data_IF_451567680843
#
_entry.id   IF_451567680843
#
_cell.length_a   1.000
_cell.length_b   1.000
_cell.length_c   1.000
_cell.angle_alpha   90.00
_cell.angle_beta   90.00
_cell.angle_gamma   90.00
#
_symmetry.space_group_name_H-M   'P 1'
#
loop_
_entity.id
_entity.type
_entity.pdbx_description
1 polymer ?
#
# COMPACT_ATOMS: atom_id res chain seq x y z
N UNK A 1 -21.96 3.03 14.33
CA UNK A 1 -20.86 1.82 14.20
C UNK A 1 -21.22 0.64 15.44
N UNK A 2 -21.31 -0.65 15.36
CA UNK A 2 -21.37 -1.63 16.38
C UNK A 2 -21.10 -3.21 15.87
N UNK A 3 -19.75 -3.11 16.69
CA UNK A 3 -19.32 -4.89 16.46
C UNK A 3 -19.83 -5.80 17.08
N UNK A 4 -19.59 -7.05 16.96
CA UNK A 4 -20.53 -8.58 17.78
C UNK A 4 -19.59 -9.19 17.08
N UNK A 5 -18.16 -9.84 17.67
CA UNK A 5 -17.40 -10.82 17.64
C UNK A 5 -16.14 -10.14 16.47
N UNK A 6 -16.78 -10.75 15.29
CA UNK A 6 -15.63 -10.62 14.19
C UNK A 6 -16.99 -9.87 12.77
N UNK A 7 -17.63 -9.78 13.44
CA UNK A 7 -19.00 -8.95 12.97
C UNK A 7 -18.67 -7.43 12.62
N UNK A 8 -19.15 -6.83 11.58
CA UNK A 8 -19.26 -5.12 12.14
C UNK A 8 -20.44 -4.83 11.40
N UNK A 9 -21.29 -3.92 11.94
CA UNK A 9 -22.66 -3.31 11.17
C UNK A 9 -21.99 -1.36 11.52
N UNK A 10 -22.17 -1.27 9.90
CA UNK A 10 -21.77 0.02 9.66
C UNK A 10 -23.38 1.06 9.20
N UNK A 11 -24.44 1.58 9.83
CA UNK A 11 -25.02 2.44 9.56
C UNK A 11 -24.30 3.83 8.90
N UNK A 12 -24.39 4.14 7.34
CA UNK A 12 -24.15 5.39 6.72
C UNK A 12 -24.97 6.06 6.25
N UNK A 13 -25.32 7.44 6.84
CA UNK A 13 -26.79 8.32 6.13
C UNK A 13 -25.54 9.41 5.11
N UNK A 14 -26.08 10.21 4.41
CA UNK A 14 -26.01 11.64 3.52
C UNK A 14 -27.04 12.40 4.27
N UNK A 15 -26.97 13.63 4.63
CA UNK A 15 -27.46 14.18 5.19
C UNK A 15 -27.84 15.72 4.73
N UNK A 16 -28.84 15.98 4.07
CA UNK A 16 -28.96 17.35 3.99
C UNK A 16 -28.50 18.60 4.82
N UNK A 17 -27.22 19.44 5.04
CA UNK A 17 -26.76 20.47 5.78
C UNK A 17 -27.82 21.31 6.49
N UNK A 18 -28.57 21.64 5.10
CA UNK A 18 -29.38 23.09 5.03
C UNK A 18 -30.87 22.98 5.72
N UNK A 19 -31.21 20.87 4.75
CA UNK A 19 -32.65 21.06 5.50
C UNK A 19 -32.81 19.69 6.11
N UNK A 20 -31.99 19.34 6.20
CA UNK A 20 -31.87 18.25 7.16
C UNK A 20 -32.22 16.85 7.11
N UNK A 21 -32.64 16.58 5.33
CA UNK A 21 -33.09 15.57 4.77
C UNK A 21 -32.15 14.50 4.53
N UNK A 22 -32.76 13.69 4.92
CA UNK A 22 -31.78 12.25 4.37
C UNK A 22 -32.11 11.88 3.18
N UNK A 23 -30.70 12.04 2.53
CA UNK A 23 -30.33 12.29 1.05
C UNK A 23 -30.07 10.51 0.60
N UNK A 24 -29.84 9.81 1.34
CA UNK A 24 -29.19 8.39 1.69
C UNK A 24 -29.03 8.17 2.62
N UNK A 25 -29.59 6.57 3.44
CA UNK A 25 -29.15 5.74 4.45
C UNK A 25 -29.09 4.22 4.03
N UNK A 26 -28.02 3.85 4.38
CA UNK A 26 -27.76 2.46 4.41
C UNK A 26 -27.16 1.28 5.16
N UNK A 27 -27.43 0.43 5.45
CA UNK A 27 -26.82 -0.12 6.62
C UNK A 27 -26.18 -1.40 5.95
N UNK A 28 -24.59 -1.65 5.95
CA UNK A 28 -23.77 -2.64 6.02
C UNK A 28 -23.63 -3.44 6.95
N UNK A 29 -24.04 -4.93 6.83
CA UNK A 29 -23.21 -6.00 8.16
C UNK A 29 -21.92 -6.69 7.07
N UNK A 30 -20.67 -6.85 7.76
CA UNK A 30 -19.52 -7.63 7.21
C UNK A 30 -19.01 -8.11 8.29
N UNK A 31 -17.90 -8.97 7.89
CA UNK A 31 -16.89 -9.29 8.48
C UNK A 31 -15.48 -8.14 8.78
N UNK A 32 -15.35 -8.07 9.94
CA UNK A 32 -14.17 -7.15 10.24
C UNK A 32 -13.13 -7.01 9.45
N UNK A 33 -12.65 -8.34 8.57
CA UNK A 33 -11.85 -8.22 8.01
C UNK A 33 -11.38 -7.54 6.59
N UNK A 34 -13.08 -7.46 6.32
CA UNK A 34 -13.44 -6.55 4.83
C UNK A 34 -13.73 -5.17 5.35
N UNK A 35 -13.59 -4.53 6.08
CA UNK A 35 -13.87 -2.87 6.38
C UNK A 35 -13.16 -2.22 5.54
N UNK A 36 -12.07 -2.37 5.08
CA UNK A 36 -11.99 -1.56 4.35
C UNK A 36 -12.56 -1.32 3.09
N UNK A 37 -12.65 -2.99 2.44
CA UNK A 37 -13.41 -3.02 1.26
C UNK A 37 -14.62 -1.96 1.58
N UNK A 38 -15.49 -2.34 2.59
CA UNK A 38 -16.87 -1.85 2.58
C UNK A 38 -16.29 -0.32 3.40
N UNK A 39 -15.25 0.21 3.60
CA UNK A 39 -14.91 1.76 3.90
C UNK A 39 -14.89 2.52 2.62
N UNK A 40 -14.02 1.79 1.24
CA UNK A 40 -14.39 1.93 -0.30
C UNK A 40 -15.70 2.12 -0.77
N UNK A 41 -16.46 1.04 -0.39
CA UNK A 41 -17.77 0.45 -1.15
C UNK A 41 -19.07 1.73 -0.71
N UNK A 42 -18.36 2.28 1.06
CA UNK A 42 -19.55 3.43 1.03
C UNK A 42 -18.95 4.74 0.70
N UNK A 43 -17.78 5.02 0.81
CA UNK A 43 -17.10 6.11 -0.21
C UNK A 43 -17.84 6.19 -1.74
N UNK A 44 -17.69 4.83 -2.33
CA UNK A 44 -18.57 5.15 -3.91
C UNK A 44 -19.73 5.24 -3.70
N UNK A 45 -20.66 5.19 -2.68
CA UNK A 45 -22.13 4.72 -2.65
C UNK A 45 -22.43 6.73 -2.56
N UNK A 46 -21.33 7.27 -1.05
CA UNK A 46 -21.93 8.30 -1.23
C UNK A 46 -21.75 9.00 -2.51
N UNK A 47 -20.59 8.88 -3.06
CA UNK A 47 -20.16 10.06 -4.47
C UNK A 47 -21.42 9.52 -5.49
N UNK A 48 -21.50 8.14 -5.14
CA UNK A 48 -23.06 8.31 -6.60
C UNK A 48 -23.81 8.99 -6.39
N UNK A 49 -24.48 8.86 -4.45
CA UNK A 49 -25.65 9.51 -4.55
C UNK A 49 -25.44 11.35 -4.28
N UNK A 50 -24.20 11.12 -4.15
CA UNK A 50 -24.14 13.22 -4.42
C UNK A 50 -24.11 13.60 -5.55
N UNK A 51 -23.59 12.61 -6.73
CA UNK A 51 -23.71 12.76 -8.17
C UNK A 51 -25.27 13.05 -8.52
N UNK A 52 -26.05 12.11 -8.51
CA UNK A 52 -27.24 11.98 -8.42
C UNK A 52 -28.50 13.15 -7.79
N UNK A 53 -27.76 13.50 -6.55
CA UNK A 53 -28.48 14.91 -5.77
C UNK A 53 -27.95 15.93 -6.06
N UNK A 54 -26.85 16.39 -6.35
CA UNK A 54 -26.58 17.58 -6.41
C UNK A 54 -26.40 18.31 -7.88
N UNK A 55 -27.00 19.46 -7.67
CA UNK A 55 -26.89 20.39 -9.06
C UNK A 55 -25.27 20.78 -9.25
N UNK A 56 -25.09 20.71 -10.52
CA UNK A 56 -23.53 21.42 -11.21
C UNK A 56 -22.60 22.46 -9.94
N UNK A 57 -23.08 23.20 -9.69
CA UNK A 57 -22.18 24.37 -8.65
C UNK A 57 -21.98 23.49 -7.26
N UNK A 58 -22.26 22.75 -6.93
CA UNK A 58 -21.84 21.90 -5.64
C UNK A 58 -21.25 20.91 -6.18
N UNK A 59 -20.65 20.26 -7.13
CA UNK A 59 -19.60 19.65 -7.69
C UNK A 59 -17.98 20.23 -7.53
N UNK A 60 -18.36 21.64 -7.75
CA UNK A 60 -17.23 22.24 -8.04
C UNK A 60 -16.18 21.56 -6.08
N UNK A 61 -16.27 21.81 -5.40
CA UNK A 61 -16.17 21.15 -4.27
C UNK A 61 -15.78 20.05 -3.56
N UNK A 62 -16.81 18.90 -4.63
CA UNK A 62 -15.69 17.40 -4.95
C UNK A 62 -14.68 17.51 -5.50
N UNK A 63 -14.30 18.46 -6.90
CA UNK A 63 -13.60 18.37 -7.48
C UNK A 63 -12.18 18.41 -7.33
N UNK A 64 -12.03 19.53 -5.89
CA UNK A 64 -10.64 20.45 -5.14
C UNK A 64 -9.65 19.06 -4.85
N UNK A 65 -9.81 18.08 -5.16
CA UNK A 65 -8.54 16.91 -5.75
C UNK A 65 -8.04 17.04 -7.22
N UNK A 66 -8.47 17.78 -8.54
CA UNK A 66 -7.65 17.60 -9.29
C UNK A 66 -8.77 17.14 -10.45
N UNK A 67 -10.20 16.23 -9.92
CA UNK A 67 -10.44 15.57 -10.85
C UNK A 67 -11.31 16.60 -11.74
N UNK A 68 -11.43 16.70 -13.42
CA UNK A 68 -12.69 18.03 -14.13
C UNK A 68 -13.90 17.14 -14.52
N UNK A 69 -13.37 15.35 -13.79
CA UNK A 69 -14.80 15.04 -14.83
C UNK A 69 -15.11 13.67 -13.78
N UNK A 70 -16.17 13.85 -13.46
CA UNK A 70 -16.54 13.06 -12.43
C UNK A 70 -16.37 11.74 -12.81
N UNK A 71 -16.97 11.31 -13.99
CA UNK A 71 -16.79 9.80 -14.05
C UNK A 71 -15.85 9.02 -14.18
N UNK A 72 -14.54 10.10 -14.28
CA UNK A 72 -13.15 9.55 -14.26
C UNK A 72 -12.71 9.47 -12.53
N UNK A 73 -13.56 10.38 -11.84
CA UNK A 73 -13.18 10.42 -10.75
C UNK A 73 -13.51 8.73 -9.94
N UNK A 74 -14.64 8.65 -10.30
CA UNK A 74 -15.65 7.30 -9.66
C UNK A 74 -14.79 6.45 -10.47
N UNK A 75 -14.23 6.02 -11.71
CA UNK A 75 -13.52 5.07 -12.45
C UNK A 75 -12.12 4.75 -11.05
N UNK A 76 -11.62 6.10 -11.32
CA UNK A 76 -10.27 5.97 -10.23
C UNK A 76 -10.90 5.48 -8.62
N UNK A 77 -11.98 5.61 -8.11
CA UNK A 77 -11.90 5.15 -7.11
C UNK A 77 -12.71 3.68 -6.77
N UNK A 78 -13.10 2.92 -8.13
CA UNK A 78 -13.65 1.56 -8.23
C UNK A 78 -12.02 0.84 -8.54
N UNK A 79 -11.04 1.46 -8.90
CA UNK A 79 -10.44 0.94 -9.81
C UNK A 79 -9.40 0.95 -8.19
N UNK A 80 -9.44 1.79 -7.75
CA UNK A 80 -8.66 1.65 -5.84
C UNK A 80 -9.29 0.44 -5.46
N UNK A 81 -10.55 0.26 -5.10
CA UNK A 81 -11.47 -1.08 -4.78
C UNK A 81 -10.73 -2.53 -4.87
N UNK A 82 -10.83 -2.47 -6.15
CA UNK A 82 -10.17 -3.87 -7.09
C UNK A 82 -8.65 -3.60 -6.44
N UNK A 83 -7.39 -2.45 -6.43
CA UNK A 83 -7.03 -2.67 -6.59
C UNK A 83 -5.92 -3.01 -4.87
N UNK A 84 -7.24 -2.49 -3.93
CA UNK A 84 -6.76 -3.43 -2.41
C UNK A 84 -7.23 -4.47 -2.39
N UNK A 85 -7.93 -5.10 -2.76
CA UNK A 85 -7.96 -7.27 -2.91
C UNK A 85 -6.60 -7.80 -3.47
N UNK A 86 -5.84 -7.20 -3.65
CA UNK A 86 -4.36 -7.71 -3.58
C UNK A 86 -4.03 -9.28 -4.62
N UNK A 87 -4.84 -8.88 -5.12
CA UNK A 87 -4.86 -10.23 -6.31
C UNK A 87 -4.65 -9.57 -7.88
N UNK A 88 -4.14 -10.79 -8.43
CA UNK A 88 -3.88 -10.64 -9.87
C UNK A 88 -5.07 -10.05 -10.67
N UNK A 89 -6.05 -10.75 -10.64
CA UNK A 89 -7.14 -10.54 -11.15
C UNK A 89 -7.64 -9.06 -11.41
N UNK A 90 -7.86 -8.51 -9.99
CA UNK A 90 -8.09 -7.35 -9.51
C UNK A 90 -7.50 -6.45 -10.10
N UNK A 91 -6.18 -6.97 -9.79
CA UNK A 91 -4.95 -5.62 -10.13
C UNK A 91 -5.30 -5.45 -11.61
N UNK A 92 -5.15 -6.40 -12.52
CA UNK A 92 -6.11 -6.24 -14.05
C UNK A 92 -6.86 -5.52 -14.20
N UNK A 93 -8.11 -5.37 -13.54
CA UNK A 93 -9.58 -4.91 -13.08
C UNK A 93 -8.84 -3.50 -12.92
N UNK A 94 -8.24 -3.37 -12.09
CA UNK A 94 -7.54 -1.61 -11.49
C UNK A 94 -7.29 -1.04 -12.69
N UNK A 95 -6.19 -1.87 -13.44
CA UNK A 95 -5.49 -1.07 -13.98
C UNK A 95 -6.52 -0.84 -15.23
N UNK A 96 -7.65 -1.01 -15.72
CA UNK A 96 -7.88 -1.03 -16.98
C UNK A 96 -9.06 0.44 -16.48
N UNK A 97 -9.38 0.27 -15.06
CA UNK A 97 -10.09 0.95 -13.99
C UNK A 97 -9.47 2.27 -14.33
N UNK A 98 -8.42 2.41 -14.08
CA UNK A 98 -7.24 4.05 -14.00
C UNK A 98 -6.71 4.21 -15.72
N UNK A 99 -7.35 3.30 -17.27
CA UNK A 99 -6.45 3.72 -18.03
C UNK A 99 -8.41 4.62 -18.37
N UNK A 100 -9.11 3.62 -18.20
CA UNK A 100 -10.13 4.45 -18.62
C UNK A 100 -10.64 5.95 -17.87
N UNK A 101 -10.34 6.08 -16.29
CA UNK A 101 -10.29 7.22 -15.80
C UNK A 101 -9.20 8.18 -16.56
N UNK A 102 -8.36 7.98 -17.33
CA UNK A 102 -7.20 9.04 -17.51
C UNK A 102 -7.65 9.57 -19.29
N UNK A 103 -8.45 8.46 -19.71
CA UNK A 103 -9.16 8.54 -20.78
C UNK A 103 -10.14 9.52 -20.99
N UNK A 104 -10.81 9.67 -19.83
CA UNK A 104 -11.91 10.77 -19.35
C UNK A 104 -11.51 11.93 -19.04
N UNK A 105 -10.27 12.03 -18.42
CA UNK A 105 -10.09 12.93 -17.86
C UNK A 105 -8.38 12.91 -17.72
N UNK A 106 -7.47 13.53 -19.31
CA UNK A 106 -6.28 13.37 -18.88
C UNK A 106 -5.50 14.28 -18.04
N UNK A 107 -6.09 15.11 -17.56
CA UNK A 107 -5.44 15.90 -16.74
C UNK A 107 -5.79 15.62 -15.08
N UNK A 108 -6.27 14.59 -14.57
CA UNK A 108 -6.14 13.80 -13.49
C UNK A 108 -5.48 13.10 -13.12
N UNK A 109 -4.30 13.86 -12.17
CA UNK A 109 -3.28 13.41 -11.88
C UNK A 109 -3.36 11.76 -10.77
N UNK A 110 -4.37 11.38 -10.03
CA UNK A 110 -4.17 10.62 -8.86
C UNK A 110 -4.65 9.09 -10.10
N UNK A 111 -5.23 8.82 -11.04
CA UNK A 111 -5.22 7.40 -11.95
C UNK A 111 -3.87 7.35 -12.58
N UNK A 112 -2.64 8.29 -12.73
CA UNK A 112 -1.66 7.78 -13.11
C UNK A 112 -0.79 7.14 -12.27
N UNK A 113 -0.50 7.92 -10.92
CA UNK A 113 -0.49 7.09 -9.62
C UNK A 113 0.08 6.03 -9.34
N UNK A 114 -2.24 5.95 -8.74
CA UNK A 114 -2.64 4.75 -8.70
C UNK A 114 -2.22 3.73 -10.42
N UNK A 115 -2.12 4.26 -11.24
CA UNK A 115 -1.78 3.39 -12.65
C UNK A 115 -0.16 2.64 -11.99
N UNK A 116 0.66 3.32 -11.67
CA UNK A 116 1.53 3.05 -11.98
C UNK A 116 1.60 1.81 -10.73
N UNK A 117 1.01 2.32 -9.59
CA UNK A 117 1.23 0.86 -8.36
C UNK A 117 0.96 -0.68 -8.88
N UNK A 118 -0.09 -0.42 -10.00
CA UNK A 118 -0.83 -1.73 -10.68
C UNK A 118 0.28 -2.91 -11.71
N UNK A 119 1.36 -1.54 -11.95
CA UNK A 119 2.70 -2.14 -12.59
C UNK A 119 3.43 -2.77 -11.63
N UNK A 120 3.85 -2.19 -10.61
CA UNK A 120 4.37 -2.58 -9.55
C UNK A 120 4.38 -3.33 -8.91
N UNK A 121 2.63 -3.83 -8.35
CA UNK A 121 1.79 -4.93 -8.38
C UNK A 121 2.32 -6.49 -9.17
N UNK A 122 2.37 -6.17 -10.36
CA UNK A 122 3.25 -7.49 -11.38
C UNK A 122 4.26 -8.10 -10.84
N UNK A 123 5.50 -7.24 -10.68
CA UNK A 123 6.85 -7.67 -9.48
C UNK A 123 6.23 -8.70 -8.40
N UNK A 124 5.23 -8.12 -7.34
CA UNK A 124 4.68 -8.87 -6.04
C UNK A 124 3.91 -10.26 -6.57
N UNK A 125 3.21 -10.11 -7.66
CA UNK A 125 2.34 -11.50 -7.85
C UNK A 125 3.09 -12.35 -8.86
N UNK A 126 4.24 -11.85 -9.39
CA UNK A 126 5.08 -12.91 -10.50
C UNK A 126 4.49 -13.04 -11.83
N UNK A 127 3.64 -11.82 -12.22
CA UNK A 127 2.55 -11.52 -13.49
C UNK A 127 3.83 -11.27 -14.26
N UNK A 128 5.29 -10.32 -14.15
CA UNK A 128 6.34 -9.92 -14.81
C UNK A 128 7.59 -10.81 -14.83
N UNK A 129 7.99 -11.02 -15.78
CA UNK A 129 9.37 -11.71 -16.31
C UNK A 129 10.28 -10.90 -15.88
N UNK A 130 10.65 -9.78 -16.01
CA UNK A 130 11.30 -8.45 -15.59
C UNK A 130 11.26 -7.59 -14.61
N UNK A 131 12.20 -6.88 -13.74
CA UNK A 131 11.48 -6.06 -13.18
C UNK A 131 11.72 -4.81 -13.66
N UNK A 132 12.49 -4.69 -14.70
CA UNK A 132 12.96 -2.99 -15.15
C UNK A 132 11.79 -2.62 -16.20
N UNK A 133 10.81 -3.34 -16.96
CA UNK A 133 9.67 -3.37 -17.24
C UNK A 133 8.72 -2.66 -16.86
N UNK A 134 8.62 -3.35 -15.61
CA UNK A 134 7.10 -2.56 -14.77
C UNK A 134 7.64 -1.30 -13.99
N UNK A 135 8.98 -1.26 -13.78
CA UNK A 135 9.13 -0.46 -12.88
C UNK A 135 9.46 1.16 -13.99
N UNK A 136 10.09 0.71 -14.78
CA UNK A 136 9.99 1.90 -16.00
C UNK A 136 8.55 2.55 -15.87
N UNK A 137 7.92 1.44 -16.26
CA UNK A 137 6.28 1.93 -16.57
C UNK A 137 5.65 2.55 -15.62
N UNK A 138 6.43 2.13 -14.09
CA UNK A 138 5.68 2.66 -13.03
C UNK A 138 6.34 3.99 -12.42
N UNK A 139 7.46 4.14 -12.99
CA UNK A 139 8.46 6.15 -12.38
C UNK A 139 7.54 6.42 -13.66
N UNK A 140 7.68 6.39 -15.24
CA UNK A 140 6.85 7.28 -16.15
C UNK A 140 5.89 7.82 -15.42
N UNK A 141 4.84 6.97 -15.00
CA UNK A 141 3.69 7.43 -14.92
C UNK A 141 3.34 7.99 -13.92
N UNK A 142 4.36 7.68 -12.52
CA UNK A 142 4.55 8.70 -11.41
C UNK A 142 5.09 10.03 -11.62
N UNK A 143 6.04 10.13 -12.59
CA UNK A 143 6.55 11.46 -13.30
C UNK A 143 5.44 12.14 -13.50
N UNK A 144 4.79 11.35 -14.80
CA UNK A 144 3.16 12.23 -14.93
C UNK A 144 2.32 12.67 -14.18
N UNK A 145 1.93 11.93 -12.86
CA UNK A 145 1.49 12.18 -11.97
C UNK A 145 1.14 13.77 -11.28
N UNK A 146 3.26 13.73 -11.36
CA UNK A 146 3.44 14.94 -10.53
C UNK A 146 3.20 16.10 -11.37
N UNK A 147 4.22 15.72 -12.43
CA UNK A 147 3.66 16.98 -13.33
C UNK A 147 2.37 17.58 -13.94
N UNK A 148 1.94 16.93 -13.77
CA UNK A 148 0.18 17.16 -14.11
C UNK A 148 -0.58 17.75 -12.25
N UNK A 149 -0.04 17.56 -11.23
CA UNK A 149 -0.03 18.54 -9.70
C UNK A 149 1.16 17.72 -9.10
N UNK A 150 1.81 19.11 -8.91
CA UNK A 150 2.96 19.02 -7.57
C UNK A 150 2.87 19.00 -6.20
N UNK A 151 1.46 19.68 -6.22
CA UNK A 151 0.71 19.70 -4.95
C UNK A 151 0.37 18.27 -4.22
N UNK A 152 -0.14 17.03 -5.30
CA UNK A 152 -0.48 15.99 -4.89
C UNK A 152 0.47 15.21 -4.11
N UNK A 153 0.41 14.68 -2.60
CA UNK A 153 1.48 13.90 -1.97
C UNK A 153 1.77 12.90 -2.83
N UNK A 154 0.45 12.02 -3.03
CA UNK A 154 0.52 10.41 -3.38
C UNK A 154 1.44 10.35 -5.04
N UNK A 155 1.45 11.18 -5.67
CA UNK A 155 2.43 10.84 -6.64
C UNK A 155 3.73 10.88 -6.42
N UNK A 156 3.90 12.21 -5.79
CA UNK A 156 5.55 11.98 -4.87
C UNK A 156 5.69 10.87 -4.42
N UNK A 157 4.91 10.17 -2.91
CA UNK A 157 5.25 9.40 -2.24
C UNK A 157 5.46 7.71 -3.35
N UNK A 158 5.00 7.74 -3.95
CA UNK A 158 4.81 6.64 -5.19
C UNK A 158 6.41 6.71 -5.93
N UNK A 159 6.82 7.82 -6.35
CA UNK A 159 7.57 7.79 -7.36
C UNK A 159 8.71 7.84 -6.17
N UNK A 160 8.97 8.44 -4.92
CA UNK A 160 9.65 8.25 -4.31
C UNK A 160 10.32 6.04 -3.52
N UNK A 161 8.74 5.93 -3.55
CA UNK A 161 9.10 4.09 -3.23
C UNK A 161 9.75 3.59 -4.98
N UNK A 162 9.02 4.12 -5.88
CA UNK A 162 9.70 3.34 -7.38
C UNK A 162 11.22 3.58 -7.49
N UNK A 163 11.78 4.55 -6.84
CA UNK A 163 13.38 4.70 -7.31
C UNK A 163 13.57 4.22 -6.22
N UNK A 164 13.66 3.92 -5.00
CA UNK A 164 14.28 2.43 -4.37
C UNK A 164 14.53 1.51 -4.90
N UNK A 165 13.43 1.06 -5.64
CA UNK A 165 13.75 -0.64 -7.03
C UNK A 165 14.43 0.23 -7.68
N UNK A 166 14.53 1.39 -8.44
CA UNK A 166 15.57 1.79 -9.20
C UNK A 166 16.98 2.23 -8.97
N UNK A 167 17.11 2.26 -7.72
CA UNK A 167 18.71 2.28 -6.54
C UNK A 167 18.64 3.97 -7.25
N UNK A 168 17.92 4.59 -6.94
CA UNK A 168 18.25 5.79 -7.07
C UNK A 168 17.85 6.79 -5.66
N UNK A 169 18.32 6.19 -4.61
CA UNK A 169 18.12 6.57 -3.48
C UNK A 169 17.90 8.35 -2.91
N UNK A 170 18.79 9.10 -3.72
CA UNK A 170 18.72 10.58 -3.73
C UNK A 170 17.34 11.24 -4.11
N UNK A 171 16.88 10.37 -5.30
CA UNK A 171 16.06 10.49 -5.64
C UNK A 171 14.27 10.33 -4.80
N UNK A 172 14.43 9.25 -4.23
CA UNK A 172 13.78 8.26 -3.36
C UNK A 172 13.51 9.29 -2.30
N UNK A 173 14.44 9.77 -1.52
CA UNK A 173 14.37 10.56 -0.32
C UNK A 173 14.00 12.51 -0.67
N UNK A 174 14.51 12.39 -1.65
CA UNK A 174 13.74 13.72 -2.19
C UNK A 174 12.11 13.92 -2.21
N UNK A 175 12.14 12.52 -2.80
CA UNK A 175 10.18 12.78 -3.48
C UNK A 175 9.12 12.29 -2.03
N UNK A 176 10.29 11.59 -1.16
CA UNK A 176 9.23 11.19 0.54
C UNK A 176 8.99 12.12 1.12
N UNK A 177 10.35 13.11 0.71
CA UNK A 177 10.36 14.36 1.74
C UNK A 177 9.21 15.03 1.48
N UNK A 178 9.38 15.17 0.05
CA UNK A 178 8.50 16.53 -0.39
C UNK A 178 7.19 15.56 0.03
N UNK A 179 6.62 14.18 0.07
CA UNK A 179 5.43 13.87 0.25
C UNK A 179 4.95 14.21 1.54
N UNK A 180 5.45 13.71 2.25
CA UNK A 180 5.57 14.05 4.03
C UNK A 180 5.21 16.09 4.15
N UNK A 181 6.10 17.04 3.49
CA UNK A 181 5.31 18.05 3.73
C UNK A 181 4.22 18.62 2.81
N UNK A 182 3.46 17.68 1.94
CA UNK A 182 2.64 17.92 1.50
C UNK A 182 1.32 17.58 2.26
N UNK A 183 1.55 16.07 2.94
CA UNK A 183 0.48 15.38 3.23
C UNK A 183 1.12 14.30 4.86
N UNK A 184 1.07 15.11 6.10
CA UNK A 184 2.31 14.62 7.03
C UNK A 184 0.88 13.96 8.02
N UNK A 185 -0.54 13.80 7.49
CA UNK A 185 -0.99 12.74 8.51
C UNK A 185 -1.37 11.83 7.54
N UNK A 186 -1.62 11.16 6.21
CA UNK A 186 -2.22 10.85 5.45
C UNK A 186 -1.33 9.37 5.82
N UNK A 187 -2.19 8.11 5.77
CA UNK A 187 -1.33 7.04 6.08
C UNK A 187 -0.70 6.04 4.98
N UNK A 188 -1.10 6.67 3.99
CA UNK A 188 -0.39 6.40 2.69
C UNK A 188 1.09 6.75 2.25
N UNK A 189 0.84 8.14 2.55
CA UNK A 189 2.19 9.62 2.53
C UNK A 189 3.11 8.61 3.72
N UNK A 190 2.55 8.81 4.70
CA UNK A 190 3.88 8.14 6.16
C UNK A 190 4.72 6.56 5.75
N UNK A 191 3.53 5.96 5.36
CA UNK A 191 4.05 4.22 5.06
C UNK A 191 4.90 4.67 4.05
N UNK A 192 4.47 5.15 2.70
CA UNK A 192 5.20 4.82 1.56
C UNK A 192 6.77 5.72 1.64
N UNK A 193 6.35 7.08 2.35
CA UNK A 193 7.97 7.94 2.94
C UNK A 193 8.88 6.93 3.85
N UNK A 194 8.24 6.41 4.77
CA UNK A 194 8.85 5.32 5.52
C UNK A 194 9.72 4.22 5.01
N UNK A 195 8.92 4.01 4.19
CA UNK A 195 9.70 2.81 3.22
C UNK A 195 10.84 2.97 2.58
N UNK A 196 10.86 4.62 1.68
CA UNK A 196 11.62 4.97 1.00
C UNK A 196 13.00 5.88 1.44
N UNK A 197 12.85 6.24 3.16
CA UNK A 197 13.85 6.63 3.41
C UNK A 197 14.28 5.28 4.08
N UNK A 198 13.90 4.22 4.65
CA UNK A 198 14.53 3.32 5.61
C UNK A 198 15.66 2.65 4.25
N UNK A 199 14.32 2.13 3.09
CA UNK A 199 15.63 1.87 2.13
C UNK A 199 16.43 2.40 1.38
N UNK A 200 16.59 3.54 2.04
CA UNK A 200 17.75 4.48 1.14
C UNK A 200 18.34 4.76 2.45
N UNK A 201 18.49 4.29 3.26
CA UNK A 201 19.88 4.41 4.43
C UNK A 201 19.31 5.21 5.39
N UNK A 202 17.90 5.11 5.67
CA UNK A 202 17.87 6.35 7.00
C UNK A 202 16.84 5.72 7.60
N UNK A 203 16.84 4.31 8.44
CA UNK A 203 16.24 3.39 8.69
C UNK A 203 15.58 4.36 9.95
N UNK A 204 15.83 4.83 11.07
CA UNK A 204 15.95 5.51 12.35
C UNK A 204 14.66 6.47 12.20
N UNK A 205 14.85 7.00 11.03
CA UNK A 205 13.62 8.60 10.43
C UNK A 205 12.50 7.70 10.45
N UNK A 206 12.45 6.40 9.71
CA UNK A 206 11.31 5.44 9.51
C UNK A 206 10.13 5.03 10.64
N UNK A 207 10.99 4.65 11.33
CA UNK A 207 10.16 3.93 13.05
C UNK A 207 9.36 4.68 13.21
N UNK A 208 9.70 6.67 13.63
CA UNK A 208 8.31 7.16 13.79
C UNK A 208 6.76 7.33 13.36
N UNK A 209 7.49 7.55 11.92
CA UNK A 209 6.60 7.39 10.78
C UNK A 209 5.58 5.95 10.59
N UNK A 210 6.07 5.15 11.06
CA UNK A 210 5.44 3.71 11.05
C UNK A 210 4.91 3.56 12.29
N UNK A 211 5.00 4.29 13.39
CA UNK A 211 4.11 3.32 14.72
C UNK A 211 3.27 5.04 14.66
N UNK A 212 3.58 5.81 13.93
CA UNK A 212 2.12 6.87 13.79
C UNK A 212 1.01 6.33 12.18
N UNK A 213 1.47 5.71 11.95
CA UNK A 213 0.66 5.57 10.84
C UNK A 213 -0.04 4.10 11.61
N UNK A 214 0.60 3.38 11.74
CA UNK A 214 -0.35 1.99 13.16
C UNK A 214 -0.84 2.43 13.95
N UNK A 215 -0.60 3.77 14.99
CA UNK A 215 -1.16 4.54 15.84
C UNK A 215 -2.57 4.99 15.24
N UNK A 216 -2.75 5.71 13.76
CA UNK A 216 -3.62 6.40 13.04
C UNK A 216 -5.07 5.09 12.55
N UNK A 217 -4.16 4.12 12.48
CA UNK A 217 -5.28 3.40 11.72
C UNK A 217 -5.25 2.07 12.65
N UNK A 218 -6.03 1.64 13.39
CA UNK A 218 -6.48 0.64 14.32
C UNK A 218 -6.54 -0.97 13.25
N UNK A 219 -7.45 -0.56 12.00
CA UNK A 219 -7.18 -1.90 10.89
C UNK A 219 -6.10 -1.84 9.92
N UNK A 220 -4.55 -1.45 10.83
CA UNK A 220 -3.42 -1.33 9.31
C UNK A 220 -3.53 -2.21 8.95
N UNK A 221 -3.28 -2.32 8.08
CA UNK A 221 -2.57 -3.27 6.57
C UNK A 221 -1.32 -4.32 6.96
N UNK A 222 -1.59 -5.47 6.45
CA UNK A 222 -0.42 -6.38 7.20
C UNK A 222 1.17 -5.64 6.62
N UNK A 223 0.95 -5.13 5.57
CA UNK A 223 2.61 -4.35 5.00
C UNK A 223 2.98 -2.86 5.53
N UNK A 224 2.34 -2.77 6.65
CA UNK A 224 2.80 -1.29 7.50
C UNK A 224 3.56 -1.99 8.75
N UNK A 225 2.90 -3.21 9.60
CA UNK A 225 3.42 -4.22 10.44
C UNK A 225 4.60 -4.82 9.83
N UNK A 226 4.84 -5.21 8.11
CA UNK A 226 5.97 -5.79 7.93
C UNK A 226 7.11 -5.21 7.27
N UNK A 227 6.67 -3.71 6.95
CA UNK A 227 7.72 -2.37 7.19
C UNK A 227 8.55 -2.42 7.74
N UNK A 228 7.64 -2.01 9.22
CA UNK A 228 7.76 -1.97 10.47
C UNK A 228 8.93 -2.91 10.86
N UNK A 229 8.36 -4.17 10.80
CA UNK A 229 9.42 -5.43 11.14
C UNK A 229 10.71 -5.22 10.33
N UNK A 230 10.82 -5.08 9.26
CA UNK A 230 12.17 -4.53 8.16
C UNK A 230 13.21 -3.66 8.97
N UNK A 231 12.31 -2.61 8.99
CA UNK A 231 12.93 -1.26 9.64
C UNK A 231 13.60 -1.44 11.54
N UNK A 232 13.20 -2.45 11.86
CA UNK A 232 13.57 -2.94 13.23
C UNK A 232 14.60 -3.88 13.28
N UNK A 233 14.56 -4.77 11.95
CA UNK A 233 15.75 -5.46 11.57
C UNK A 233 17.33 -4.67 10.90
N UNK A 234 16.70 -3.66 10.33
CA UNK A 234 17.98 -2.80 9.73
C UNK A 234 18.94 -2.00 10.98
N UNK A 235 18.31 -1.72 11.95
CA UNK A 235 18.71 -1.18 13.12
C UNK A 235 18.73 -2.12 14.34
N UNK A 236 18.98 -3.38 14.02
CA UNK A 236 19.40 -4.38 15.45
C UNK A 236 18.34 -4.57 16.29
N UNK A 237 17.04 -4.25 16.15
CA UNK A 237 15.47 -3.79 17.19
C UNK A 237 14.84 -5.43 16.93
N UNK A 238 15.98 -6.69 17.15
CA UNK A 238 15.40 -7.85 16.82
C UNK A 238 14.37 -8.60 17.21
N UNK A 239 13.97 -8.58 18.50
CA UNK A 239 12.57 -8.84 19.24
C UNK A 239 11.56 -7.83 18.73
N UNK A 240 11.30 -6.44 18.56
CA UNK A 240 10.53 -5.66 17.80
C UNK A 240 10.25 -6.33 16.74
N UNK A 241 10.91 -6.37 15.92
CA UNK A 241 11.27 -7.17 14.00
C UNK A 241 9.84 -8.33 14.52
N UNK A 242 9.92 -9.23 15.15
CA UNK A 242 9.35 -10.72 16.15
C UNK A 242 8.21 -10.26 15.94
N UNK A 243 8.05 -9.29 16.65
CA UNK A 243 6.22 -8.54 17.25
C UNK A 243 5.60 -8.44 15.67
N UNK A 244 6.45 -7.13 15.11
CA UNK A 244 6.04 -6.88 14.07
C UNK A 244 5.59 -8.04 13.25
N UNK A 245 6.37 -8.53 12.95
CA UNK A 245 6.59 -9.87 11.48
C UNK A 245 5.30 -10.60 12.07
N UNK A 246 4.83 -10.94 13.68
CA UNK A 246 4.03 -12.19 14.03
C UNK A 246 2.77 -11.11 13.83
N UNK A 247 2.32 -9.97 13.87
CA UNK A 247 1.09 -8.91 13.59
C UNK A 247 1.01 -9.04 12.08
N UNK A 248 1.68 -8.86 11.22
CA UNK A 248 2.02 -8.90 9.86
C UNK A 248 0.95 -10.24 8.94
N UNK A 249 1.78 -11.65 9.85
CA UNK A 249 1.52 -13.14 9.39
C UNK A 249 0.14 -13.17 10.16
N UNK A 250 -0.44 -12.77 11.21
CA UNK A 250 -1.76 -12.64 11.78
C UNK A 250 -2.81 -12.27 10.96
N UNK A 251 -2.71 -10.78 9.90
CA UNK A 251 -3.14 -10.20 9.58
C UNK A 251 -3.59 -11.24 7.44
N UNK A 252 -2.23 -11.33 7.39
CA UNK A 252 -2.06 -12.03 6.03
C UNK A 252 -1.17 -13.30 6.39
N UNK A 253 -1.83 -14.43 6.68
CA UNK A 253 -1.03 -15.79 6.64
C UNK A 253 -0.83 -16.47 5.93
N UNK A 254 -1.34 -16.69 4.46
CA UNK A 254 -0.77 -17.11 3.08
C UNK A 254 -0.16 -15.81 2.51
N UNK A 255 0.39 -14.55 3.14
CA UNK A 255 1.58 -13.81 2.12
C UNK A 255 2.46 -14.13 2.55
N UNK A 256 3.47 -14.78 1.39
CA UNK A 256 4.92 -15.38 0.99
C UNK A 256 5.53 -14.10 1.71
N UNK A 257 5.74 -13.23 1.92
CA UNK A 257 6.09 -11.88 2.52
C UNK A 257 6.31 -11.67 3.80
N UNK A 258 5.36 -11.38 4.63
CA UNK A 258 4.88 -11.82 5.79
C UNK A 258 5.45 -12.78 6.12
N UNK A 259 5.81 -13.85 6.00
CA UNK A 259 6.73 -15.25 6.15
C UNK A 259 7.46 -14.99 6.20
N UNK A 260 8.34 -14.82 5.00
CA UNK A 260 10.01 -14.32 4.62
C UNK A 260 10.02 -13.31 5.74
N UNK A 261 9.35 -12.56 6.21
CA UNK A 261 9.68 -11.40 7.07
C UNK A 261 9.47 -12.01 8.30
N UNK A 262 8.70 -12.86 8.59
CA UNK A 262 9.30 -13.81 10.18
C UNK A 262 10.37 -14.48 10.35
N UNK A 263 10.36 -15.11 9.61
CA UNK A 263 11.39 -16.34 9.56
C UNK A 263 12.49 -15.60 9.79
N UNK A 264 12.99 -14.60 8.82
CA UNK A 264 13.96 -13.50 9.19
C UNK A 264 14.69 -12.79 10.59
N UNK A 265 13.05 -12.37 10.74
CA UNK A 265 13.55 -11.86 11.94
C UNK A 265 13.74 -12.55 13.15
N UNK A 266 12.69 -13.87 13.22
CA UNK A 266 12.73 -15.12 14.38
C UNK A 266 14.57 -15.46 13.88
N UNK A 267 15.17 -15.42 13.41
CA UNK A 267 16.69 -16.25 13.07
C UNK A 267 17.52 -15.00 13.79
N UNK A 268 17.58 -13.87 13.92
CA UNK A 268 18.32 -12.73 13.87
C UNK A 268 17.89 -12.60 15.51
N UNK A 269 16.69 -12.70 16.12
CA UNK A 269 16.67 -12.79 17.20
C UNK A 269 16.66 -14.20 17.83
N UNK A 270 17.51 -15.39 17.69
CA UNK A 270 17.59 -16.60 18.03
C UNK A 270 16.74 -17.52 18.40
N UNK A 271 15.66 -17.54 17.54
CA UNK A 271 14.18 -18.28 17.96
C UNK A 271 14.16 -19.09 16.84
N UNK A 272 15.18 -20.26 16.52
CA UNK A 272 15.35 -21.13 15.07
C UNK A 272 14.05 -21.70 15.14
N UNK A 273 13.27 -22.56 16.00
CA UNK A 273 12.11 -23.18 16.29
C UNK A 273 10.75 -22.52 14.61
N UNK A 274 10.72 -21.31 15.49
CA UNK A 274 9.74 -20.41 14.77
C UNK A 274 9.75 -19.56 13.28
N UNK A 275 11.39 -19.74 13.40
CA UNK A 275 11.67 -19.43 12.03
C UNK A 275 11.72 -20.47 10.96
N UNK A 276 12.12 -21.71 11.37
CA UNK A 276 11.74 -22.72 10.51
C UNK A 276 10.16 -23.11 10.13
N UNK A 277 9.46 -22.94 11.29
CA UNK A 277 7.64 -23.04 11.13
C UNK A 277 7.19 -21.95 9.88
N UNK A 278 7.87 -20.70 9.90
CA UNK A 278 7.56 -19.60 8.94
C UNK A 278 8.16 -20.07 7.59
N UNK A 279 9.53 -20.44 7.62
CA UNK A 279 10.50 -21.23 6.25
C UNK A 279 9.69 -21.98 5.42
N UNK A 280 8.67 -22.69 6.45
CA UNK A 280 7.49 -23.98 5.65
C UNK A 280 6.42 -23.41 5.08
N UNK A 281 5.62 -22.36 6.00
CA UNK A 281 4.62 -21.80 5.27
C UNK A 281 5.05 -20.94 4.35
N UNK A 282 6.22 -20.60 3.85
CA UNK A 282 7.01 -19.80 2.81
C UNK A 282 6.90 -21.10 1.50
N UNK A 283 7.55 -22.49 1.48
CA UNK A 283 7.29 -23.07 0.78
C UNK A 283 6.13 -23.95 0.52
N UNK A 284 5.03 -23.73 1.53
CA UNK A 284 3.98 -24.51 0.94
C UNK A 284 2.46 -23.23 0.36
N UNK A 285 3.06 -22.06 0.54
CA UNK A 285 2.55 -20.96 -0.57
C UNK A 285 3.34 -21.26 -1.89
N UNK A 286 4.89 -21.01 -1.60
CA UNK A 286 5.57 -21.07 -3.38
C UNK A 286 6.60 -22.19 -3.21
N UNK A 287 6.24 -23.08 -3.86
CA UNK A 287 7.24 -24.22 -4.08
C UNK A 287 8.10 -24.20 -4.61
N UNK A 288 8.55 -23.03 -5.27
CA UNK A 288 9.11 -22.86 -6.41
C UNK A 288 10.03 -21.31 -5.63
N UNK A 289 10.04 -21.24 -4.85
CA UNK A 289 10.85 -20.32 -4.03
C UNK A 289 12.42 -20.05 -4.22
N UNK A 290 12.47 -18.79 -5.13
CA UNK A 290 14.08 -18.97 -5.25
C UNK A 290 15.13 -17.48 -4.21
N UNK A 291 15.98 -17.45 -3.92
CA UNK A 291 17.04 -16.52 -3.61
C UNK A 291 17.58 -15.56 -4.77
N UNK A 292 17.39 -15.92 -6.29
CA UNK A 292 17.75 -15.56 -7.13
C UNK A 292 16.98 -14.13 -7.00
N UNK A 293 15.96 -14.73 -7.02
CA UNK A 293 14.73 -14.14 -7.93
C UNK A 293 14.17 -12.79 -6.60
N UNK A 294 14.44 -13.51 -5.33
CA UNK A 294 14.01 -12.66 -4.09
C UNK A 294 15.29 -11.71 -4.21
N UNK A 295 16.52 -12.14 -3.91
CA UNK A 295 17.42 -11.27 -4.27
C UNK A 295 17.48 -9.95 -5.03
N UNK A 296 16.76 -10.12 -6.09
CA UNK A 296 16.57 -8.68 -7.25
C UNK A 296 15.90 -7.83 -7.28
N UNK A 297 14.74 -8.52 -6.54
CA UNK A 297 13.42 -7.35 -5.50
C UNK A 297 13.68 -6.75 -4.52
N UNK A 298 15.00 -7.08 -3.77
CA UNK A 298 15.48 -5.92 -2.17
C UNK A 298 15.68 -4.67 -2.25
N UNK A 299 14.61 -3.29 -2.19
CA UNK A 299 15.43 -2.65 -2.89
C UNK A 299 16.34 -1.66 -1.82
N UNK A 300 16.78 -2.37 -1.14
CA UNK A 300 17.77 -1.75 0.53
C UNK A 300 19.09 -1.12 -0.63
N UNK A 301 19.42 -0.05 0.13
CA UNK A 301 20.82 0.45 -0.23
C UNK A 301 21.88 -0.20 0.64
N UNK A 302 21.99 -0.80 2.18
CA UNK A 302 22.63 -1.41 3.10
C UNK A 302 22.56 -2.96 1.84
N UNK A 303 23.63 -3.53 1.45
CA UNK A 303 23.98 -4.49 0.66
C UNK A 303 24.33 -5.08 1.95
N UNK A 304 24.99 -5.38 2.94
CA UNK A 304 25.00 -6.07 4.82
C UNK A 304 23.85 -6.54 4.83
N UNK A 305 22.75 -5.44 4.92
CA UNK A 305 21.53 -6.16 5.50
C UNK A 305 21.14 -7.00 4.22
N UNK A 306 21.09 -6.92 2.90
CA UNK A 306 20.60 -7.65 2.18
C UNK A 306 21.37 -9.24 2.57
N UNK A 307 22.82 -9.34 2.53
CA UNK A 307 23.44 -10.41 2.53
C UNK A 307 23.00 -11.26 4.36
N UNK A 308 23.04 -10.27 4.84
CA UNK A 308 22.23 -10.71 6.21
C UNK A 308 20.74 -11.20 6.14
N UNK A 309 19.55 -10.51 5.52
CA UNK A 309 17.96 -11.04 5.36
C UNK A 309 18.66 -12.65 4.50
N UNK A 310 19.78 -12.38 3.54
CA UNK A 310 19.56 -14.08 2.96
C UNK A 310 20.11 -15.10 4.13
N UNK A 311 21.26 -14.29 4.79
CA UNK A 311 21.75 -15.63 5.15
C UNK A 311 20.71 -16.36 6.44
N UNK A 312 20.28 -15.13 7.23
CA UNK A 312 18.69 -15.41 8.20
C UNK A 312 17.61 -16.66 7.36
N UNK A 313 17.77 -16.18 6.12
CA UNK A 313 16.31 -17.08 5.25
C UNK A 313 17.15 -18.73 5.42
N UNK A 314 18.51 -18.33 4.89
CA UNK A 314 19.29 -20.45 4.69
C UNK A 314 19.12 -20.65 5.51
N UNK A 315 19.01 -20.06 6.78
CA UNK A 315 19.13 -20.86 8.75
C UNK A 315 18.28 -20.88 8.67
N UNK A 316 16.86 -20.57 8.13
CA UNK A 316 15.82 -20.78 8.51
C UNK A 316 15.05 -22.19 7.56
N UNK A 317 15.80 -22.34 6.73
CA UNK A 317 15.70 -23.51 6.04
C UNK A 317 15.23 -23.61 4.45
N UNK A 318 14.98 -22.00 4.18
CA UNK A 318 14.97 -21.83 2.67
C UNK A 318 15.88 -22.20 1.55
N UNK A 319 15.93 -22.74 0.28
CA UNK A 319 16.92 -23.04 -0.19
C UNK A 319 17.06 -22.34 -1.29
#
# INVERSE_FOLDING_TARGET
MRRSGEKVRITAQLIDGMTGYHLWAERFDRDLKEIFTLQDEIALKIMKTVHEKLQAGDFARLYARGARNIEAFLKAMEGREHFYRANKEDNAVARRLYEEAIALDPNYSLPYANLAWTYMADLWFGTSKSLMEPLGRAIELGQKAVALDESEALGHVSLGYFYTFARQFDMAVAHAERGLDLDPNSPAVLHSSAAALAYSGRPEEAIPLLQKVIRLNPFAPATFFDTLGVVYRMVGRFDEAVEQAKKAVEREPKNQYTNLGLASSCILAGREEEARAAAAEVLKINPQFSFEQYGKILPFKDSCFIDRTIDALRKAGLK
#
